data_IF_202077612120
#
_entry.id   IF_202077612120
#
_cell.length_a   1.000
_cell.length_b   1.000
_cell.length_c   1.000
_cell.angle_alpha   90.00
_cell.angle_beta   90.00
_cell.angle_gamma   90.00
#
_symmetry.space_group_name_H-M   'P 1'
#
loop_
_entity.id
_entity.type
_entity.pdbx_description
1 polymer ?
#
# COMPACT_ATOMS: atom_id res chain seq x y z
N UNK A 1 -34.45 9.24 -1.32
CA UNK A 1 -33.35 9.33 -1.64
C UNK A 1 -32.52 8.67 -2.47
N UNK A 2 -32.07 8.73 -3.58
CA UNK A 2 -31.07 7.83 -3.66
C UNK A 2 -29.28 8.24 -3.24
N UNK A 3 -29.16 7.35 -2.39
CA UNK A 3 -27.67 7.27 -1.56
C UNK A 3 -27.08 6.78 -3.08
N UNK A 4 -26.39 8.09 -3.73
CA UNK A 4 -25.67 7.58 -4.60
C UNK A 4 -24.04 6.96 -3.87
N UNK A 5 -23.96 5.65 -4.27
CA UNK A 5 -22.89 5.01 -3.15
C UNK A 5 -21.70 5.07 -3.86
N UNK A 6 -20.99 5.83 -3.20
CA UNK A 6 -19.55 6.46 -3.40
C UNK A 6 -19.10 5.30 -3.37
N UNK A 7 -17.93 4.61 -4.52
CA UNK A 7 -17.20 3.45 -4.75
C UNK A 7 -15.82 4.26 -4.44
N UNK A 8 -15.03 3.12 -3.91
CA UNK A 8 -13.45 3.30 -3.99
C UNK A 8 -13.20 2.30 -4.52
N UNK A 9 -12.06 1.86 -4.76
CA UNK A 9 -11.09 0.90 -5.74
C UNK A 9 -10.50 0.44 -4.66
N UNK A 10 -9.80 -0.93 -4.72
CA UNK A 10 -9.41 -1.88 -3.66
C UNK A 10 -7.83 -1.49 -3.77
N UNK A 11 -7.17 -0.90 -4.77
CA UNK A 11 -5.91 -0.52 -5.01
C UNK A 11 -5.73 1.38 -4.92
N UNK A 12 -4.96 1.85 -4.37
CA UNK A 12 -4.54 3.12 -4.79
C UNK A 12 -3.35 3.20 -4.65
N UNK A 13 -3.03 4.18 -5.99
CA UNK A 13 -1.59 4.61 -6.98
C UNK A 13 -1.32 5.86 -7.17
N UNK A 14 -0.30 6.47 -6.81
CA UNK A 14 0.17 7.63 -6.85
C UNK A 14 0.00 8.01 -8.27
N UNK A 15 -0.51 9.08 -8.82
CA UNK A 15 -0.40 9.43 -10.12
C UNK A 15 -0.44 8.38 -11.48
N UNK A 16 0.63 8.65 -12.42
CA UNK A 16 0.67 7.36 -13.72
C UNK A 16 0.79 5.92 -13.23
N UNK A 17 1.36 6.09 -11.61
CA UNK A 17 1.94 4.61 -11.60
C UNK A 17 1.24 3.32 -12.00
N UNK A 18 0.16 3.29 -12.53
CA UNK A 18 -0.47 1.89 -13.20
C UNK A 18 0.42 1.84 -14.59
N UNK A 19 0.62 3.04 -15.41
CA UNK A 19 0.99 3.08 -16.75
C UNK A 19 2.41 3.33 -16.73
N UNK A 20 3.10 3.10 -15.76
CA UNK A 20 4.56 2.86 -15.38
C UNK A 20 5.17 1.16 -16.11
N UNK A 21 6.39 1.28 -16.22
CA UNK A 21 7.00 -0.33 -16.11
C UNK A 21 8.15 -0.44 -14.81
N UNK A 22 8.09 0.28 -14.20
CA UNK A 22 9.12 -0.08 -12.96
C UNK A 22 8.49 -1.38 -11.73
N UNK A 23 9.02 -2.24 -10.96
CA UNK A 23 8.43 -3.28 -10.18
C UNK A 23 7.71 -2.29 -9.00
N UNK A 24 6.85 -2.77 -8.33
CA UNK A 24 5.73 -2.54 -7.33
C UNK A 24 6.13 -3.30 -5.92
N UNK A 25 6.37 -2.67 -5.20
CA UNK A 25 5.41 -3.04 -4.07
C UNK A 25 3.94 -2.84 -3.79
N UNK A 26 3.28 -4.07 -3.42
CA UNK A 26 2.00 -4.00 -3.22
C UNK A 26 1.93 -3.79 -1.46
N UNK A 27 1.42 -2.79 -0.69
CA UNK A 27 0.76 -2.94 0.55
C UNK A 27 -0.37 -2.94 1.13
N UNK A 28 -0.41 -3.92 1.96
CA UNK A 28 -1.80 -4.15 3.03
C UNK A 28 -1.43 -3.20 4.26
N UNK A 29 -2.78 -2.51 3.87
CA UNK A 29 -3.34 -2.12 6.01
C UNK A 29 -4.58 -2.88 5.84
N UNK A 30 -5.00 -2.53 6.87
CA UNK A 30 -6.08 -3.07 7.71
C UNK A 30 -7.64 -2.92 6.95
N UNK A 31 -8.28 -1.42 6.82
CA UNK A 31 -9.23 -1.17 6.31
C UNK A 31 -9.21 0.31 5.84
N UNK A 32 -10.18 0.51 5.03
CA UNK A 32 -10.60 2.13 4.32
C UNK A 32 -11.20 2.60 5.49
N UNK A 33 -10.49 3.80 5.80
CA UNK A 33 -11.51 4.63 6.69
C UNK A 33 -12.61 5.64 6.29
N UNK A 34 -12.48 5.17 4.90
CA UNK A 34 -14.11 6.15 4.31
C UNK A 34 -15.00 5.78 4.52
N UNK A 35 -16.07 6.14 3.46
CA UNK A 35 -17.73 5.32 4.07
C UNK A 35 -18.16 4.90 2.39
N UNK A 36 -17.09 4.74 1.47
CA UNK A 36 -17.12 4.35 0.15
C UNK A 36 -17.41 3.02 -0.05
N UNK A 37 -18.23 2.39 -0.51
CA UNK A 37 -17.88 0.75 -1.08
C UNK A 37 -16.83 0.37 -1.69
N UNK A 38 -15.66 -0.75 -1.47
CA UNK A 38 -14.83 -1.12 -1.98
C UNK A 38 -15.07 -1.71 -3.36
N UNK A 39 -14.73 -1.89 -4.44
CA UNK A 39 -14.87 -2.81 -5.57
C UNK A 39 -13.19 -3.10 -5.93
N UNK A 40 -13.11 -4.29 -7.26
CA UNK A 40 -12.06 -4.02 -7.68
C UNK A 40 -11.35 -3.04 -8.33
N UNK A 41 -10.10 -2.74 -8.62
CA UNK A 41 -9.78 -1.62 -9.25
C UNK A 41 -8.61 -0.67 -8.78
N UNK A 42 -8.23 0.49 -9.63
CA UNK A 42 -7.32 1.20 -9.30
C UNK A 42 -7.76 2.74 -8.92
N UNK A 43 -7.95 3.36 -7.91
CA UNK A 43 -8.03 4.67 -7.44
C UNK A 43 -6.67 5.65 -7.43
N UNK A 44 -7.08 6.88 -7.96
CA UNK A 44 -5.72 7.38 -7.80
C UNK A 44 -5.48 8.37 -6.30
N UNK A 45 -4.46 8.38 -6.11
CA UNK A 45 -4.19 9.07 -4.60
C UNK A 45 -4.36 10.38 -4.83
N UNK A 46 -4.83 11.25 -4.30
CA UNK A 46 -5.13 12.06 -3.79
C UNK A 46 -4.04 12.87 -2.34
N UNK A 47 -3.52 13.63 -2.43
CA UNK A 47 -2.41 14.45 -1.78
C UNK A 47 -3.26 14.80 -0.51
N UNK A 48 -4.24 15.87 -1.32
CA UNK A 48 -4.91 16.50 -0.10
C UNK A 48 -5.83 15.59 0.98
N UNK A 49 -6.19 14.51 0.67
CA UNK A 49 -7.44 13.75 1.60
C UNK A 49 -6.07 12.80 2.23
N UNK A 50 -4.86 12.57 1.76
CA UNK A 50 -3.89 11.68 2.43
C UNK A 50 -2.90 11.97 3.30
N UNK A 51 -2.45 13.24 3.20
CA UNK A 51 -1.39 13.54 3.87
C UNK A 51 -1.02 13.43 5.13
N UNK A 52 -2.13 13.56 5.97
CA UNK A 52 -2.52 13.96 7.30
C UNK A 52 -2.10 11.91 7.92
N UNK A 53 -2.29 10.50 6.83
CA UNK A 53 -2.05 9.35 6.96
C UNK A 53 -0.75 8.74 7.61
N UNK A 54 -0.97 8.55 9.13
CA UNK A 54 0.19 7.71 9.23
C UNK A 54 0.93 6.23 9.17
N UNK A 55 -0.18 5.83 8.69
CA UNK A 55 0.31 4.70 8.45
C UNK A 55 0.73 5.06 6.80
N UNK A 56 0.56 5.59 6.10
CA UNK A 56 1.50 5.99 4.81
C UNK A 56 2.79 6.67 4.74
N UNK A 57 2.49 7.48 5.80
CA UNK A 57 3.58 7.91 6.16
C UNK A 57 4.80 7.39 6.64
N UNK A 58 4.34 5.97 7.48
CA UNK A 58 5.35 5.38 7.79
C UNK A 58 5.69 4.26 7.27
N UNK A 59 5.06 3.97 6.15
CA UNK A 59 5.35 2.80 4.78
C UNK A 59 6.36 3.89 4.07
N UNK A 60 5.95 4.91 3.75
CA UNK A 60 7.34 5.26 2.94
C UNK A 60 8.61 5.77 3.61
N UNK A 61 8.60 6.40 5.04
CA UNK A 61 10.14 6.19 5.82
C UNK A 61 10.62 5.13 6.15
N UNK A 62 9.93 4.01 6.50
CA UNK A 62 10.52 2.98 6.91
C UNK A 62 11.08 2.26 4.95
N UNK A 63 10.61 2.29 4.37
CA UNK A 63 11.07 1.78 2.96
C UNK A 63 12.14 2.72 2.50
N UNK A 64 11.75 4.02 3.28
CA UNK A 64 12.93 4.98 2.98
C UNK A 64 14.47 4.60 3.43
N UNK A 65 14.46 4.69 4.83
CA UNK A 65 15.37 4.05 5.44
C UNK A 65 16.23 2.90 5.20
N UNK A 66 15.80 1.75 4.69
CA UNK A 66 16.44 0.66 3.77
C UNK A 66 17.16 1.11 2.60
N UNK A 67 16.91 2.48 2.06
CA UNK A 67 17.43 2.60 0.53
C UNK A 67 19.19 3.91 0.85
N UNK A 68 19.25 4.76 -0.26
CA UNK A 68 20.19 5.34 -0.47
C UNK A 68 19.56 6.70 -0.43
N UNK A 69 18.60 6.59 -0.66
CA UNK A 69 17.34 7.75 -1.40
C UNK A 69 17.77 8.70 -0.14
N UNK A 70 17.48 9.98 -0.90
CA UNK A 70 18.10 11.29 -0.24
C UNK A 70 16.84 11.92 -0.11
N UNK A 71 16.57 13.01 0.39
CA UNK A 71 15.24 13.63 1.23
C UNK A 71 14.08 12.55 1.40
N UNK A 72 12.65 13.26 1.39
CA UNK A 72 11.77 13.12 1.10
C UNK A 72 11.19 12.00 0.19
N UNK A 73 11.13 10.87 0.78
CA UNK A 73 10.89 9.63 -0.61
C UNK A 73 9.62 10.20 -1.32
N UNK A 74 8.42 10.22 0.04
CA UNK A 74 6.81 10.26 -0.56
C UNK A 74 6.55 11.14 -0.81
N UNK A 75 7.30 12.48 -0.90
CA UNK A 75 7.08 14.28 -1.56
C UNK A 75 7.80 13.39 -3.09
N UNK A 76 9.20 13.04 -3.14
CA UNK A 76 9.61 12.98 -4.45
C UNK A 76 8.58 12.10 -5.47
N UNK A 77 8.00 11.01 -4.75
CA UNK A 77 7.14 10.36 -5.77
C UNK A 77 5.78 11.40 -5.75
N UNK A 78 5.09 11.84 -4.99
CA UNK A 78 4.31 12.77 -5.28
C UNK A 78 4.71 13.66 -6.43
N UNK A 79 5.45 14.25 -6.77
CA UNK A 79 6.39 15.44 -7.33
C UNK A 79 6.51 15.01 -8.86
N UNK A 80 7.06 13.64 -8.94
CA UNK A 80 7.41 13.01 -9.96
C UNK A 80 5.51 12.06 -10.63
N UNK A 81 5.03 12.22 -9.57
CA UNK A 81 3.48 11.74 -10.21
C UNK A 81 3.46 10.17 -10.23
N UNK A 82 4.23 9.50 -9.62
CA UNK A 82 4.21 8.16 -9.92
C UNK A 82 4.92 7.87 -8.23
N UNK A 83 4.97 6.12 -7.63
CA UNK A 83 5.30 5.76 -6.58
C UNK A 83 4.83 4.16 -6.97
N UNK A 84 6.52 3.46 -6.33
CA UNK A 84 7.21 2.28 -6.66
C UNK A 84 6.19 1.21 -5.28
N UNK A 85 5.25 2.41 -4.36
CA UNK A 85 4.52 1.57 -3.68
C UNK A 85 3.39 1.57 -4.04
N UNK A 86 1.71 1.00 -3.88
CA UNK A 86 0.90 0.75 -4.16
C UNK A 86 0.02 0.48 -2.54
N UNK A 87 -1.04 1.03 -2.66
CA UNK A 87 -1.84 0.29 -0.81
C UNK A 87 -2.75 0.09 -1.48
N UNK A 88 -3.06 -0.67 -0.96
CA UNK A 88 -4.36 -2.07 -0.34
C UNK A 88 -5.11 -1.85 0.96
N UNK A 89 -6.53 -2.76 1.19
CA UNK A 89 -6.65 -3.34 2.46
C UNK A 89 -6.89 -4.59 2.40
N UNK A 90 -6.72 -5.53 4.05
CA UNK A 90 -6.63 -6.43 3.84
C UNK A 90 -8.62 -6.70 4.34
N UNK A 91 -9.21 -6.49 4.69
CA UNK A 91 -11.08 -6.13 4.84
C UNK A 91 -11.27 -5.45 3.47
N UNK A 92 -12.88 -5.77 3.07
CA UNK A 92 -13.33 -5.60 2.34
C UNK A 92 -14.21 -4.34 2.40
N UNK A 93 -14.26 -3.51 3.57
CA UNK A 93 -15.50 -2.92 3.96
C UNK A 93 -14.70 -2.27 4.56
N UNK A 94 -14.86 -0.74 4.53
CA UNK A 94 -14.40 0.69 5.21
C UNK A 94 -15.30 0.64 6.55
N UNK A 95 -14.24 1.20 7.50
CA UNK A 95 -14.51 1.03 8.71
C UNK A 95 -14.54 2.77 8.96
N UNK A 96 -15.51 3.79 9.63
CA UNK A 96 -14.61 5.00 9.72
C UNK A 96 -14.11 5.38 10.67
N UNK A 97 -12.96 6.58 10.45
CA UNK A 97 -12.49 6.32 12.01
C UNK A 97 -13.06 7.09 13.22
N UNK A 98 -14.42 7.74 12.99
CA UNK A 98 -14.96 8.22 14.03
C UNK A 98 -15.77 6.86 14.61
N UNK A 99 -15.61 6.15 14.03
CA UNK A 99 -16.44 4.46 14.61
C UNK A 99 -15.90 3.71 16.10
N UNK A 100 -17.06 3.51 16.96
CA UNK A 100 -16.27 2.96 18.21
C UNK A 100 -16.48 1.61 17.99
N UNK A 101 -15.75 1.20 18.60
CA UNK A 101 -15.67 -0.49 18.94
C UNK A 101 -15.30 -0.83 17.42
N UNK A 102 -14.58 -0.58 16.45
CA UNK A 102 -14.37 -1.25 15.48
C UNK A 102 -14.04 -2.77 15.44
N UNK A 103 -13.34 -3.65 15.97
CA UNK A 103 -13.16 -4.67 16.11
C UNK A 103 -14.37 -5.26 16.27
N UNK A 104 -15.71 -5.23 16.99
CA UNK A 104 -16.70 -6.00 16.67
C UNK A 104 -17.25 -5.45 15.04
N UNK A 105 -17.25 -4.86 14.47
CA UNK A 105 -17.34 -4.43 13.17
C UNK A 105 -16.75 -4.93 12.11
N UNK A 106 -15.36 -5.13 12.27
CA UNK A 106 -14.32 -6.30 11.69
C UNK A 106 -14.97 -7.86 11.31
N UNK A 107 -15.11 -8.02 12.87
CA UNK A 107 -15.91 -9.32 12.90
C UNK A 107 -17.27 -9.93 12.01
N UNK A 108 -17.69 -8.83 11.81
CA UNK A 108 -19.32 -9.10 11.07
C UNK A 108 -18.66 -9.09 9.57
N UNK A 109 -17.47 -8.90 9.05
CA UNK A 109 -17.29 -9.25 7.64
C UNK A 109 -17.27 -10.44 7.20
N UNK A 110 -18.14 -10.77 6.10
CA UNK A 110 -18.49 -12.11 5.73
C UNK A 110 -16.92 -12.50 5.19
N UNK A 111 -16.38 -14.00 5.60
CA UNK A 111 -16.04 -14.46 4.78
C UNK A 111 -15.55 -14.87 3.07
N UNK A 112 -16.43 -15.15 2.70
CA UNK A 112 -16.71 -14.85 1.17
C UNK A 112 -16.41 -13.17 0.57
N UNK A 113 -16.83 -12.55 1.28
CA UNK A 113 -16.63 -10.94 1.17
C UNK A 113 -15.37 -10.81 1.25
N UNK A 114 -14.31 -11.22 2.09
CA UNK A 114 -12.54 -10.90 2.14
C UNK A 114 -12.32 -11.53 0.93
N UNK A 115 -12.28 -12.94 0.65
CA UNK A 115 -12.21 -13.92 -0.22
C UNK A 115 -12.01 -13.11 -1.95
N UNK A 116 -13.53 -12.66 -2.24
CA UNK A 116 -13.37 -12.14 -3.36
C UNK A 116 -12.87 -10.99 -3.66
N UNK A 117 -13.27 -9.99 -2.05
CA UNK A 117 -11.96 -8.65 -2.32
C UNK A 117 -10.17 -8.81 -2.63
N UNK A 118 -9.80 -9.82 -1.79
CA UNK A 118 -8.34 -10.55 -2.24
C UNK A 118 -7.66 -10.85 -3.30
N UNK A 119 -8.88 -11.53 -3.76
CA UNK A 119 -8.95 -12.52 -5.35
C UNK A 119 -8.79 -11.47 -6.61
N UNK A 120 -10.08 -10.12 -6.28
CA UNK A 120 -10.33 -8.84 -6.85
C UNK A 120 -9.48 -8.24 -7.10
N UNK A 121 -8.36 -8.25 -5.50
CA UNK A 121 -6.76 -7.44 -6.05
C UNK A 121 -5.67 -8.01 -7.18
N UNK A 122 -5.71 -9.60 -6.81
CA UNK A 122 -4.49 -10.15 -7.40
C UNK A 122 -4.93 -10.52 -8.60
N UNK A 123 -5.97 -10.44 -8.90
CA UNK A 123 -6.37 -10.32 -10.56
C UNK A 123 -6.22 -8.97 -11.45
N UNK A 124 -6.33 -8.01 -10.96
CA UNK A 124 -5.81 -6.36 -11.34
C UNK A 124 -4.36 -6.66 -12.21
N UNK A 125 -4.33 -6.31 -13.14
CA UNK A 125 -3.13 -5.90 -14.08
C UNK A 125 -1.62 -5.33 -13.73
N UNK A 126 -2.02 -4.48 -13.23
CA UNK A 126 -0.75 -3.88 -12.40
C UNK A 126 0.19 -5.17 -11.44
N UNK A 127 -0.53 -6.09 -10.50
CA UNK A 127 0.19 -7.36 -9.92
C UNK A 127 1.11 -8.15 -10.45
N UNK A 128 1.03 -8.18 -12.12
CA UNK A 128 2.09 -8.74 -12.73
C UNK A 128 3.84 -7.89 -12.34
N UNK A 129 3.47 -6.51 -11.64
CA UNK A 129 4.58 -6.01 -11.63
C UNK A 129 4.89 -5.74 -10.59
N UNK A 130 4.26 -6.41 -9.78
CA UNK A 130 4.33 -6.60 -7.91
C UNK A 130 5.47 -7.37 -7.42
N UNK A 131 6.59 -6.43 -7.23
CA UNK A 131 7.45 -7.64 -6.68
C UNK A 131 8.25 -8.12 -5.23
N UNK A 132 7.48 -7.73 -4.76
CA UNK A 132 6.80 -7.62 -2.98
C UNK A 132 5.40 -7.58 -2.34
N UNK A 133 5.23 -7.97 -1.80
CA UNK A 133 3.74 -8.16 -1.28
C UNK A 133 4.28 -7.89 0.29
N UNK A 134 3.88 -6.27 1.15
CA UNK A 134 4.36 -6.21 2.66
C UNK A 134 2.86 -6.35 3.66
N UNK A 135 2.50 -7.54 4.17
CA UNK A 135 1.18 -7.49 5.13
C UNK A 135 1.11 -6.45 6.44
N UNK A 136 0.67 -5.44 6.50
CA UNK A 136 0.98 -4.64 7.82
C UNK A 136 -0.65 -4.38 8.17
N UNK A 137 -1.11 -5.53 9.16
CA UNK A 137 -2.22 -5.68 9.77
C UNK A 137 -2.56 -5.42 11.44
N UNK A 138 -1.16 -5.86 11.73
CA UNK A 138 -0.39 -5.97 13.24
C UNK A 138 -1.55 -7.64 13.60
N UNK A 139 -1.22 -7.86 15.06
CA UNK A 139 -1.25 -9.68 15.59
C UNK A 139 -3.13 -9.95 16.11
N UNK A 140 -4.01 -9.58 14.77
CA UNK A 140 -5.21 -9.73 14.95
C UNK A 140 -5.77 -11.24 14.21
N UNK A 141 -6.80 -11.57 14.86
CA UNK A 141 -7.38 -13.00 14.31
C UNK A 141 -8.01 -12.58 13.14
N UNK A 142 -8.98 -11.29 13.27
CA UNK A 142 -9.56 -10.60 12.26
C UNK A 142 -9.29 -10.24 11.22
N UNK A 143 -7.53 -10.87 11.21
CA UNK A 143 -6.96 -11.04 9.59
C UNK A 143 -6.54 -11.66 8.93
N UNK A 144 -6.46 -13.13 9.75
CA UNK A 144 -6.17 -14.39 9.48
C UNK A 144 -6.64 -15.04 8.61
N UNK A 145 -7.60 -14.84 7.62
CA UNK A 145 -7.93 -15.20 6.16
C UNK A 145 -8.22 -14.54 5.51
N UNK A 146 -7.87 -12.95 5.67
CA UNK A 146 -6.72 -12.27 4.80
C UNK A 146 -5.59 -12.10 4.44
N UNK A 147 -5.02 -12.34 5.77
CA UNK A 147 -3.43 -12.89 5.65
C UNK A 147 -3.26 -14.36 4.93
N UNK A 148 -3.91 -15.61 5.20
CA UNK A 148 -3.63 -16.67 4.22
C UNK A 148 -4.54 -16.88 2.77
N UNK A 149 -5.12 -16.09 2.45
CA UNK A 149 -5.34 -15.81 1.04
C UNK A 149 -4.49 -14.87 0.21
N UNK A 150 -3.71 -13.55 1.07
CA UNK A 150 -2.64 -12.95 0.15
C UNK A 150 -1.29 -13.96 0.13
N UNK A 151 -1.42 -14.55 1.16
CA UNK A 151 0.06 -15.81 1.25
C UNK A 151 -0.39 -16.51 -0.36
N UNK A 152 -1.45 -17.16 0.25
CA UNK A 152 -1.84 -18.15 -1.19
C UNK A 152 -1.32 -17.38 -2.78
N UNK A 153 -2.16 -16.52 -2.48
CA UNK A 153 -1.87 -15.85 -3.84
C UNK A 153 -0.34 -15.22 -4.39
N UNK A 154 0.03 -15.04 -3.63
CA UNK A 154 2.00 -14.62 -3.16
C UNK A 154 2.59 -15.90 -3.51
N UNK A 155 2.08 -17.07 -3.44
CA UNK A 155 3.16 -18.14 -3.53
C UNK A 155 2.61 -19.09 -5.19
N UNK A 156 1.13 -18.66 -5.75
CA UNK A 156 0.94 -18.56 -6.13
C UNK A 156 1.98 -18.30 -8.11
N UNK A 157 2.08 -16.89 -7.52
CA UNK A 157 2.33 -15.78 -8.70
C UNK A 157 3.78 -15.95 -7.66
N UNK A 158 4.50 -16.52 -7.09
CA UNK A 158 5.93 -16.62 -6.84
C UNK A 158 6.59 -15.06 -6.36
N UNK A 159 5.34 -14.23 -5.79
CA UNK A 159 5.69 -12.81 -5.00
C UNK A 159 6.35 -13.07 -3.56
N UNK A 160 7.29 -12.57 -3.20
CA UNK A 160 7.58 -12.54 -1.76
C UNK A 160 6.49 -11.58 -1.01
N UNK A 161 6.18 -12.55 -0.05
CA UNK A 161 5.33 -11.98 1.02
C UNK A 161 6.12 -11.38 2.20
N UNK A 162 5.74 -10.63 2.60
CA UNK A 162 6.90 -10.19 4.07
C UNK A 162 5.59 -9.24 5.11
N UNK A 163 5.61 -10.07 5.89
CA UNK A 163 4.88 -9.88 6.92
C UNK A 163 5.48 -8.77 8.17
N UNK A 164 4.83 -7.38 8.34
CA UNK A 164 5.04 -6.38 9.03
C UNK A 164 4.64 -5.81 10.24
N UNK A 165 4.89 -5.61 11.26
CA UNK A 165 3.95 -4.83 12.20
C UNK A 165 3.26 -3.82 11.75
N UNK A 166 2.21 -3.32 12.78
CA UNK A 166 0.88 -2.48 12.07
C UNK A 166 1.99 -1.13 12.03
N UNK A 167 2.13 -0.48 10.56
CA UNK A 167 2.98 0.56 10.57
C UNK A 167 2.22 1.89 11.19
N UNK A 168 0.44 1.80 11.16
CA UNK A 168 -0.24 3.16 11.96
C UNK A 168 -0.26 2.75 13.65
N UNK A 169 0.67 2.01 14.42
CA UNK A 169 0.26 1.75 15.72
C UNK A 169 1.18 3.15 16.77
N UNK A 170 0.53 3.43 17.35
CA UNK A 170 0.75 5.19 18.24
C UNK A 170 1.71 4.33 19.29
N UNK A 171 2.41 5.32 19.40
CA UNK A 171 3.84 4.53 20.41
C UNK A 171 5.19 4.16 19.36
N UNK A 172 4.71 3.40 18.64
CA UNK A 172 6.11 2.48 18.04
C UNK A 172 7.12 3.43 17.58
N UNK A 173 8.14 2.43 17.97
CA UNK A 173 9.42 3.16 17.59
C UNK A 173 10.24 2.63 15.92
N UNK A 174 10.76 3.14 15.15
CA UNK A 174 10.99 2.94 13.83
C UNK A 174 12.22 1.61 14.02
N UNK A 175 12.83 1.94 14.72
CA UNK A 175 14.01 0.69 15.19
C UNK A 175 13.32 -0.91 15.35
N UNK A 176 11.65 -0.27 16.22
CA UNK A 176 11.23 -1.89 16.07
C UNK A 176 10.44 -1.98 14.43
N UNK A 177 10.57 -1.44 14.16
CA UNK A 177 9.86 -1.82 12.18
C UNK A 177 11.23 -2.38 11.65
N UNK A 178 12.61 -1.70 11.77
CA UNK A 178 14.11 -2.14 11.08
C UNK A 178 14.16 -3.85 11.80
N UNK A 179 13.89 -3.65 12.78
CA UNK A 179 13.97 -5.38 13.50
C UNK A 179 13.10 -6.35 13.15
N UNK A 180 11.75 -5.39 12.78
CA UNK A 180 11.23 -6.80 11.87
C UNK A 180 11.29 -7.36 10.78
N UNK A 181 12.20 -6.68 9.97
CA UNK A 181 12.55 -6.92 8.79
C UNK A 181 14.01 -7.70 8.75
N UNK A 182 14.00 -9.15 7.88
CA UNK A 182 15.52 -9.65 7.52
C UNK A 182 16.30 -9.18 6.55
N UNK A 183 17.50 -10.00 5.70
CA UNK A 183 18.24 -8.54 5.24
C UNK A 183 17.42 -9.25 4.05
N UNK A 184 17.41 -10.64 3.87
CA UNK A 184 16.35 -10.69 2.46
C UNK A 184 15.33 -9.90 1.86
N UNK A 185 14.33 -9.77 3.01
CA UNK A 185 13.28 -9.36 2.50
C UNK A 185 13.68 -7.46 2.66
N UNK A 186 14.50 -6.92 3.40
CA UNK A 186 14.99 -5.67 3.04
C UNK A 186 15.58 -5.65 1.39
N UNK A 187 16.63 -6.30 1.22
CA UNK A 187 17.23 -6.09 -0.39
C UNK A 187 16.17 -6.69 -1.01
N UNK A 188 15.42 -7.06 -1.19
CA UNK A 188 14.64 -7.37 -2.10
C UNK A 188 13.49 -5.71 -2.58
N UNK A 189 13.26 -5.48 -1.11
CA UNK A 189 12.38 -4.05 -1.01
C UNK A 189 13.18 -2.76 -1.72
N UNK A 190 14.55 -2.84 -1.42
CA UNK A 190 15.82 -2.45 -1.35
C UNK A 190 15.85 -1.96 -3.11
N UNK A 191 15.83 -2.99 -3.50
CA UNK A 191 16.34 -3.44 -5.29
C UNK A 191 15.21 -3.04 -6.35
N UNK A 192 13.91 -2.87 -5.54
CA UNK A 192 12.25 -2.06 -6.43
C UNK A 192 12.71 -0.83 -6.35
N UNK A 193 13.30 -0.31 -4.54
CA UNK A 193 12.78 1.89 -5.01
C UNK A 193 14.95 1.20 -5.43
N UNK A 194 15.72 1.15 -5.47
CA UNK A 194 16.70 0.92 -6.85
C UNK A 194 16.25 1.70 -8.48
N UNK A 195 15.80 0.47 -8.59
CA UNK A 195 15.02 0.52 -10.08
C UNK A 195 13.96 1.67 -10.36
N UNK A 196 13.36 1.88 -9.24
CA UNK A 196 12.19 2.88 -9.87
C UNK A 196 13.26 4.33 -9.17
N UNK A 197 14.64 4.60 -9.09
CA UNK A 197 15.14 5.67 -9.16
C UNK A 197 15.98 5.65 -10.22
N UNK A 198 16.02 4.44 -10.66
CA UNK A 198 16.79 4.88 -12.26
C UNK A 198 15.58 4.96 -13.26
N UNK A 199 14.68 4.52 -12.92
CA UNK A 199 12.84 5.11 -13.97
C UNK A 199 13.20 6.41 -13.74
N UNK A 200 13.03 7.08 -12.52
CA UNK A 200 12.79 8.33 -12.28
C UNK A 200 13.46 9.42 -13.13
N UNK A 201 14.87 8.93 -13.00
CA UNK A 201 16.10 9.61 -13.46
C UNK A 201 16.32 9.79 -15.02
N UNK A 202 15.59 8.95 -15.52
CA UNK A 202 15.36 8.53 -17.41
C UNK A 202 14.27 9.11 -17.96
N UNK A 203 13.12 9.66 -17.04
CA UNK A 203 11.88 10.02 -17.58
C UNK A 203 11.48 11.06 -16.87
N UNK A 204 12.55 11.69 -16.19
CA UNK A 204 12.28 13.35 -15.57
C UNK A 204 13.96 13.77 -15.55
N UNK A 205 14.20 14.64 -17.25
CA UNK A 205 15.36 15.21 -17.28
C UNK A 205 15.41 16.11 -16.12
N UNK A 206 16.52 16.55 -15.68
CA UNK A 206 17.02 17.12 -14.47
C UNK A 206 16.71 18.29 -14.64
N UNK A 207 16.14 18.87 -15.97
CA UNK A 207 15.85 20.46 -16.37
C UNK A 207 14.03 20.82 -16.21
N UNK A 208 13.39 19.58 -15.71
CA UNK A 208 12.25 20.08 -15.49
C UNK A 208 12.22 20.84 -14.57
N UNK A 209 12.92 20.77 -13.86
CA UNK A 209 12.66 21.69 -12.22
C UNK A 209 13.23 23.62 -12.46
N UNK A 210 12.99 23.79 -13.75
CA UNK A 210 13.69 25.43 -13.88
C UNK A 210 11.87 26.11 -14.54
N UNK A 211 11.24 25.91 -13.80
CA UNK A 211 10.15 26.93 -14.54
C UNK A 211 8.67 26.74 -12.96
N UNK A 212 8.70 27.75 -12.27
CA UNK A 212 8.98 29.12 -12.41
C UNK A 212 8.90 29.99 -11.08
N UNK A 213 9.75 30.71 -10.33
CA UNK A 213 9.47 32.42 -11.14
C UNK A 213 8.33 32.72 -9.83
#
# INVERSE_FOLDING_TARGET
>A
MNESIFTDYAVVAVGSTEQEKFPLILVFGRENNGKAQIIPGISIYDEAISSGSTFWNRTYGFVQRLTTWKGQFRQSCVNVGMSPIVFTNALSKPIPNAQQNKDALRVTIQENDIMSHINGIFDLKLISRVGAVIFSTGNSSVYELSRYEVIKNCLARSIPFIEMPYFATQGRKNEELDQAINDENAAIIKNIINEFKTYTQKVVPADAGKRHG
#
